data_IF_569120727625
#
_entry.id   IF_569120727625
#
_cell.length_a   1.000
_cell.length_b   1.000
_cell.length_c   1.000
_cell.angle_alpha   90.00
_cell.angle_beta   90.00
_cell.angle_gamma   90.00
#
_symmetry.space_group_name_H-M   'P 1'
#
loop_
_entity.id
_entity.type
_entity.pdbx_description
1 polymer ?
#
# COMPACT_ATOMS: atom_id res chain seq x y z
N UNK A 1 21.59 -23.98 9.80
CA UNK A 1 20.71 -23.73 9.01
C UNK A 1 20.62 -22.05 9.29
N UNK A 2 21.26 -21.42 8.24
CA UNK A 2 21.19 -19.72 8.66
C UNK A 2 20.37 -19.00 8.02
N UNK A 3 18.88 -18.60 8.54
CA UNK A 3 17.82 -17.87 7.59
C UNK A 3 18.83 -16.04 8.21
N UNK A 4 18.49 -15.81 6.75
CA UNK A 4 19.30 -14.43 5.74
C UNK A 4 17.81 -13.49 6.75
N UNK A 5 18.11 -12.92 8.40
CA UNK A 5 17.02 -11.75 8.12
C UNK A 5 17.16 -10.74 7.29
N UNK A 6 16.80 -10.16 6.10
CA UNK A 6 17.02 -9.73 4.96
C UNK A 6 16.25 -8.18 6.02
N UNK A 7 17.64 -7.64 6.78
CA UNK A 7 17.40 -6.19 7.16
C UNK A 7 17.13 -4.77 6.03
N UNK A 8 16.31 -4.81 5.74
CA UNK A 8 16.03 -3.77 4.44
C UNK A 8 15.91 -2.12 5.44
N UNK A 9 17.16 -1.61 4.82
CA UNK A 9 16.86 -0.39 5.44
C UNK A 9 15.86 0.71 4.63
N UNK A 10 14.67 0.94 5.54
CA UNK A 10 14.15 2.04 5.60
C UNK A 10 14.53 3.01 6.10
N UNK A 11 14.23 3.78 4.89
CA UNK A 11 14.97 5.36 4.79
C UNK A 11 13.86 6.14 6.21
N UNK A 12 14.47 6.64 7.15
CA UNK A 12 13.60 7.07 8.05
C UNK A 12 12.80 8.05 8.16
N UNK A 13 11.20 8.02 8.23
CA UNK A 13 10.41 8.49 7.60
C UNK A 13 10.63 10.30 8.86
N UNK A 14 11.07 11.86 8.07
CA UNK A 14 11.50 12.78 8.76
C UNK A 14 10.51 12.97 10.03
N UNK A 15 10.82 13.90 11.17
CA UNK A 15 9.82 14.37 11.65
C UNK A 15 8.60 15.32 11.14
N UNK A 16 7.67 15.11 11.46
CA UNK A 16 6.28 15.97 10.57
C UNK A 16 6.13 15.33 9.42
N UNK A 17 6.69 14.44 9.32
CA UNK A 17 6.21 13.57 7.70
C UNK A 17 5.40 12.76 7.99
N UNK A 18 4.13 12.20 6.83
CA UNK A 18 3.16 11.30 6.91
C UNK A 18 3.98 9.96 5.54
N UNK A 19 3.80 8.60 6.04
CA UNK A 19 3.89 7.70 4.89
C UNK A 19 3.12 7.75 4.09
N UNK A 20 3.57 7.93 2.57
CA UNK A 20 2.48 7.41 1.59
C UNK A 20 1.99 6.25 2.10
N UNK A 21 0.11 5.67 1.72
CA UNK A 21 -0.27 4.32 1.55
C UNK A 21 0.33 3.16 1.35
N UNK A 22 0.68 3.48 0.20
CA UNK A 22 1.35 2.68 -1.12
C UNK A 22 2.79 1.86 0.03
N UNK A 23 3.49 2.96 0.94
CA UNK A 23 4.71 2.60 1.61
C UNK A 23 3.99 1.90 2.77
N UNK A 24 3.21 2.54 3.53
CA UNK A 24 2.62 1.81 4.51
C UNK A 24 2.12 0.63 4.40
N UNK A 25 1.70 0.18 3.95
CA UNK A 25 1.39 -1.01 2.89
C UNK A 25 2.14 -1.72 2.61
N UNK A 26 3.32 -1.36 2.46
CA UNK A 26 5.14 -2.03 1.63
C UNK A 26 4.69 -2.61 0.49
N UNK A 27 4.09 -2.16 -0.49
CA UNK A 27 3.85 -1.97 -1.98
C UNK A 27 5.60 -1.68 -2.82
N UNK A 28 5.97 0.20 -2.13
CA UNK A 28 6.76 0.66 -2.28
C UNK A 28 8.01 0.86 -1.15
N UNK A 29 9.19 1.16 -1.64
CA UNK A 29 10.14 1.22 -0.25
C UNK A 29 9.54 2.85 0.29
N UNK A 30 9.55 3.73 -0.41
CA UNK A 30 9.52 5.38 0.09
C UNK A 30 9.07 6.01 -0.94
N UNK A 31 7.91 6.32 -0.28
CA UNK A 31 6.92 7.71 -1.09
C UNK A 31 6.38 8.35 0.51
N UNK A 32 6.86 9.59 0.87
CA UNK A 32 5.95 10.41 1.41
C UNK A 32 4.71 11.13 1.36
N UNK A 33 3.85 11.00 2.09
CA UNK A 33 2.28 11.56 1.79
C UNK A 33 2.57 13.03 1.74
N UNK A 34 2.13 14.67 0.80
CA UNK A 34 1.54 15.84 0.99
C UNK A 34 0.49 16.04 0.60
N UNK A 35 -0.56 15.02 0.83
CA UNK A 35 -2.01 14.96 0.91
C UNK A 35 -2.75 14.58 1.83
N UNK A 36 -2.20 14.53 3.06
CA UNK A 36 -3.00 13.91 4.21
C UNK A 36 -4.37 12.56 3.92
N UNK A 37 -2.97 11.62 3.43
CA UNK A 37 -4.24 10.73 2.77
C UNK A 37 -5.49 11.00 1.62
N UNK A 38 -5.67 12.09 1.51
CA UNK A 38 -6.55 11.98 0.26
C UNK A 38 -6.40 11.70 -1.13
N UNK A 39 -6.11 10.15 -1.29
CA UNK A 39 -6.06 9.19 -2.09
C UNK A 39 -6.60 9.42 -3.34
N UNK A 40 -7.72 9.77 -3.27
CA UNK A 40 -8.57 9.87 -4.64
C UNK A 40 -8.51 10.81 -5.39
N UNK A 41 -7.94 11.92 -4.50
CA UNK A 41 -7.25 13.01 -5.87
C UNK A 41 -5.38 12.68 -5.74
N UNK A 42 -5.02 12.06 -5.42
CA UNK A 42 -3.72 11.76 -5.65
C UNK A 42 -3.21 11.58 -6.91
N UNK A 43 -2.53 12.14 -7.39
CA UNK A 43 -2.07 11.64 -8.89
C UNK A 43 -1.46 9.96 -9.20
N UNK A 44 -0.26 9.84 -7.76
CA UNK A 44 0.50 9.13 -7.62
C UNK A 44 -0.94 7.57 -7.02
N UNK A 45 -1.68 7.96 -6.64
CA UNK A 45 -2.12 6.92 -6.30
C UNK A 45 -3.16 6.17 -8.17
N UNK A 46 -3.72 7.60 -8.17
CA UNK A 46 -4.09 7.15 -9.28
C UNK A 46 -3.79 6.31 -10.94
N UNK A 47 -1.94 6.45 -10.82
CA UNK A 47 -1.28 5.88 -11.20
C UNK A 47 -0.86 4.42 -10.92
N UNK A 48 -0.63 3.93 -9.38
CA UNK A 48 -1.04 2.82 -8.96
C UNK A 48 -1.89 2.55 -8.81
N UNK A 49 -2.75 2.87 -8.97
CA UNK A 49 -4.43 2.10 -8.87
C UNK A 49 -4.50 1.54 -10.72
N UNK A 50 -4.22 2.41 -11.69
CA UNK A 50 -4.11 1.99 -13.08
C UNK A 50 -3.27 0.77 -13.23
N UNK A 51 -2.26 1.00 -12.84
CA UNK A 51 -1.21 -0.32 -12.50
C UNK A 51 -1.50 -1.52 -12.33
N UNK A 52 -2.22 -1.60 -11.18
CA UNK A 52 -2.70 -2.90 -10.80
C UNK A 52 -4.01 -3.28 -11.21
N UNK A 53 -4.44 -2.33 -11.46
CA UNK A 53 -6.19 -3.13 -12.08
C UNK A 53 -5.28 -3.75 -13.28
N UNK A 54 -4.71 -3.33 -14.42
CA UNK A 54 -4.00 -3.78 -15.46
C UNK A 54 -3.75 -5.06 -15.27
N UNK A 55 -2.60 -5.36 -13.92
CA UNK A 55 -2.36 -6.46 -13.69
C UNK A 55 -3.11 -7.14 -12.87
N UNK A 56 -4.34 -6.79 -12.28
CA UNK A 56 -5.86 -7.90 -11.97
C UNK A 56 -6.68 -8.38 -13.54
N UNK A 57 -6.75 -7.89 -14.25
CA UNK A 57 -6.98 -8.12 -15.09
C UNK A 57 -6.03 -8.99 -15.74
N UNK A 58 -5.13 -8.48 -16.20
CA UNK A 58 -3.99 -9.86 -16.91
C UNK A 58 -4.52 -11.38 -15.87
N UNK A 59 -4.10 -11.17 -14.99
CA UNK A 59 -4.28 -12.29 -13.80
C UNK A 59 -5.89 -13.19 -14.02
N UNK A 60 -7.10 -12.25 -14.46
CA UNK A 60 -8.33 -12.61 -14.24
C UNK A 60 -8.34 -13.41 -16.04
N UNK A 61 -7.71 -12.91 -16.69
CA UNK A 61 -7.50 -13.63 -18.26
C UNK A 61 -6.79 -14.74 -18.04
N UNK A 62 -5.66 -15.30 -17.26
CA UNK A 62 -4.54 -16.24 -17.35
C UNK A 62 -3.42 -15.85 -18.17
N UNK A 63 -3.07 -14.34 -18.13
CA UNK A 63 -1.84 -14.03 -18.41
C UNK A 63 -1.55 -13.56 -16.97
N UNK A 64 0.02 -13.60 -17.24
CA UNK A 64 1.15 -13.49 -16.24
C UNK A 64 1.09 -11.90 -16.83
N UNK A 65 1.17 -10.64 -15.73
CA UNK A 65 1.39 -9.54 -15.99
C UNK A 65 2.81 -9.23 -16.19
N UNK A 66 3.44 -8.79 -17.02
CA UNK A 66 4.95 -8.37 -17.50
C UNK A 66 5.43 -7.14 -17.40
N UNK A 67 7.33 -7.40 -16.92
CA UNK A 67 7.88 -6.16 -16.77
C UNK A 67 7.72 -5.97 -15.57
N UNK A 68 8.86 -4.77 -14.67
CA UNK A 68 9.24 -4.27 -13.67
C UNK A 68 7.87 -3.87 -12.43
N UNK A 69 6.77 -3.61 -13.23
CA UNK A 69 5.25 -4.22 -12.48
C UNK A 69 4.56 -4.90 -12.29
N UNK A 70 4.88 -6.05 -12.40
CA UNK A 70 4.11 -7.52 -12.83
C UNK A 70 3.60 -7.70 -11.05
N UNK A 71 4.68 -7.69 -10.47
CA UNK A 71 4.57 -7.93 -8.66
C UNK A 71 3.47 -7.01 -8.10
N UNK A 72 3.55 -5.79 -8.63
CA UNK A 72 2.59 -4.80 -7.98
C UNK A 72 1.46 -5.19 -7.90
N UNK A 73 0.81 -5.06 -6.82
CA UNK A 73 -0.44 -5.46 -6.05
C UNK A 73 -0.94 -4.38 -5.99
N UNK A 74 -2.48 -4.25 -5.01
CA UNK A 74 -3.06 -2.80 -4.79
C UNK A 74 -2.80 -2.92 -3.40
N UNK A 75 -2.30 -1.53 -2.50
CA UNK A 75 -2.29 -1.27 -1.52
C UNK A 75 -3.40 -1.99 -0.54
N UNK A 76 -4.55 -2.37 -0.94
CA UNK A 76 -6.04 -2.89 -0.21
C UNK A 76 -5.59 -3.62 -0.31
N UNK A 77 -5.57 -4.63 -1.30
CA UNK A 77 -5.52 -6.43 -1.29
C UNK A 77 -3.86 -6.12 -0.01
N UNK A 78 -3.28 -5.41 0.31
CA UNK A 78 -1.50 -6.10 1.16
C UNK A 78 -1.99 -5.74 2.12
N UNK A 79 -3.26 -4.81 2.45
CA UNK A 79 -3.60 -4.11 3.50
C UNK A 79 -4.50 -5.46 4.82
N UNK A 80 -5.69 -6.17 3.90
CA UNK A 80 -6.73 -6.89 3.85
C UNK A 80 -5.39 -8.15 4.55
N UNK A 81 -4.00 -8.23 3.88
CA UNK A 81 -3.63 -9.72 4.15
C UNK A 81 -3.09 -9.53 5.67
N UNK A 82 -2.83 -8.40 6.37
CA UNK A 82 -2.89 -8.37 7.59
C UNK A 82 -3.22 -8.97 8.28
N UNK A 83 -2.20 -9.52 9.77
CA UNK A 83 -3.31 -10.35 10.92
C UNK A 83 -3.95 -8.99 11.66
N UNK A 84 -4.86 -9.49 11.91
CA UNK A 84 -6.41 -8.84 12.58
C UNK A 84 -6.20 -7.41 13.23
N UNK A 85 -5.25 -7.16 13.89
CA UNK A 85 -4.64 -6.17 14.98
C UNK A 85 -4.32 -5.18 14.29
N UNK A 86 -3.88 -5.45 12.95
CA UNK A 86 -2.74 -4.59 11.97
C UNK A 86 -3.56 -3.87 10.63
N UNK A 87 -4.72 -4.41 11.05
CA UNK A 87 -5.30 -4.08 9.57
C UNK A 87 -5.81 -2.49 10.12
N UNK A 88 -5.58 -1.30 9.55
CA UNK A 88 -5.40 -0.22 9.33
C UNK A 88 -6.11 0.05 8.30
N UNK A 89 -7.19 0.70 8.54
CA UNK A 89 -7.56 1.25 6.95
C UNK A 89 -7.07 2.78 6.89
N UNK A 90 -6.85 3.31 5.71
CA UNK A 90 -6.80 4.99 5.00
C UNK A 90 -7.12 5.89 6.17
N UNK A 91 -8.31 5.58 6.50
CA UNK A 91 -9.02 6.57 7.41
C UNK A 91 -8.19 6.53 8.84
N UNK A 92 -7.81 5.08 9.61
CA UNK A 92 -7.05 5.21 10.92
C UNK A 92 -5.62 6.04 10.60
N UNK A 93 -5.56 5.51 9.05
CA UNK A 93 -3.67 6.48 9.49
C UNK A 93 -3.76 7.56 9.50
N UNK A 94 -4.75 8.55 9.14
CA UNK A 94 -5.43 9.85 9.52
C UNK A 94 -5.68 10.33 10.91
N UNK A 95 -5.47 9.28 11.42
CA UNK A 95 -6.27 9.68 13.17
C UNK A 95 -7.27 10.34 13.42
N UNK A 96 -7.96 9.84 12.36
CA UNK A 96 -9.71 10.24 12.32
C UNK A 96 -10.60 9.19 12.92
N UNK A 97 -10.07 7.91 13.38
CA UNK A 97 -10.96 7.03 13.33
C UNK A 97 -10.03 5.82 14.12
N UNK A 98 -10.81 5.09 15.31
CA UNK A 98 -9.92 4.41 16.16
C UNK A 98 -9.62 3.06 15.61
N UNK A 99 -8.58 2.47 15.13
CA UNK A 99 -8.09 1.57 14.67
C UNK A 99 -8.50 0.33 14.16
N UNK A 100 -10.00 0.04 14.53
CA UNK A 100 -10.29 -0.83 14.38
C UNK A 100 -12.04 -1.07 13.49
N UNK A 101 -12.59 0.05 12.85
CA UNK A 101 -13.80 -0.14 12.37
C UNK A 101 -13.49 0.67 10.87
N UNK A 102 -13.36 -0.11 9.69
CA UNK A 102 -13.69 0.20 8.68
C UNK A 102 -14.31 -0.76 7.77
N UNK A 103 -16.15 -1.13 7.76
CA UNK A 103 -17.14 -2.00 7.16
C UNK A 103 -16.75 -1.45 6.11
N UNK A 104 -16.44 -0.34 5.65
CA UNK A 104 -16.50 0.20 3.99
C UNK A 104 -15.54 0.97 3.62
N UNK A 105 -14.86 0.11 2.10
CA UNK A 105 -13.75 0.81 1.90
C UNK A 105 -12.03 1.08 2.16
N UNK A 106 -11.74 -0.34 2.31
CA UNK A 106 -10.10 -0.35 2.22
C UNK A 106 -9.69 0.29 0.67
#
# INVERSE_FOLDING_TARGET
MKEAKKMSGFKAVPNGEEKCIWMEAGVIDYKLCNQYYNCSACPFDKAMKQTTDKNAAARRQGLEPTGKKAHIISWQEKMKKRPGLQRECRHALTGRTTSRLCPHEF
#
